data_IF_922749709320
#
_entry.id   IF_922749709320
#
_cell.length_a   1.000
_cell.length_b   1.000
_cell.length_c   1.000
_cell.angle_alpha   90.00
_cell.angle_beta   90.00
_cell.angle_gamma   90.00
#
_symmetry.space_group_name_H-M   'P 1'
#
loop_
_entity.id
_entity.type
_entity.pdbx_description
1 polymer ?
#
# COMPACT_ATOMS: atom_id res chain seq x y z
N UNK A 1 15.98 -10.55 -4.26
CA UNK A 1 15.33 -9.28 -4.48
C UNK A 1 15.27 -8.80 -5.24
N UNK A 2 14.45 -8.32 -6.31
CA UNK A 2 14.70 -7.41 -7.99
C UNK A 2 14.14 -6.12 -7.95
N UNK A 3 14.37 -5.22 -8.57
CA UNK A 3 14.58 -3.76 -8.77
C UNK A 3 14.22 -3.37 -10.20
N UNK A 4 13.68 -2.30 -10.36
CA UNK A 4 13.59 -1.82 -11.31
C UNK A 4 14.76 -0.82 -11.75
N UNK A 5 14.51 0.04 -12.90
CA UNK A 5 15.59 0.41 -13.57
C UNK A 5 15.87 1.77 -12.19
N UNK A 6 14.84 2.37 -11.47
CA UNK A 6 14.80 3.46 -10.55
C UNK A 6 15.04 2.92 -9.19
N UNK A 7 15.93 1.90 -8.99
CA UNK A 7 15.91 0.99 -7.91
C UNK A 7 14.78 0.99 -6.85
N UNK A 8 13.65 0.88 -7.20
CA UNK A 8 12.49 -0.20 -6.54
C UNK A 8 12.38 -1.04 -6.59
N UNK A 9 12.01 -1.43 -5.66
CA UNK A 9 11.95 -3.35 -5.04
C UNK A 9 10.51 -3.69 -6.03
N UNK A 10 10.76 -4.66 -6.74
CA UNK A 10 9.43 -4.73 -7.72
C UNK A 10 8.94 -6.13 -7.29
N UNK A 11 9.80 -7.17 -6.60
CA UNK A 11 9.84 -8.35 -6.20
C UNK A 11 10.82 -8.89 -5.52
N UNK A 12 10.15 -9.48 -3.93
CA UNK A 12 10.94 -10.25 -3.02
C UNK A 12 10.88 -11.78 -3.22
N UNK A 13 12.10 -12.20 -3.50
CA UNK A 13 12.10 -13.80 -2.97
C UNK A 13 11.80 -14.38 -2.29
N UNK A 14 10.61 -15.19 -1.86
CA UNK A 14 10.29 -16.04 -0.52
C UNK A 14 11.13 -16.90 -0.15
N UNK A 15 11.15 -16.89 1.31
CA UNK A 15 12.50 -17.51 2.09
C UNK A 15 13.36 -16.66 1.91
N UNK A 16 14.07 -15.71 1.41
CA UNK A 16 15.05 -15.21 1.30
C UNK A 16 15.71 -14.13 2.09
N UNK A 17 16.61 -13.91 2.10
CA UNK A 17 17.21 -12.47 3.22
C UNK A 17 16.17 -11.42 3.48
N UNK A 18 15.60 -10.82 2.31
CA UNK A 18 14.80 -9.88 2.28
C UNK A 18 13.50 -9.93 2.32
N UNK A 19 13.03 -11.20 2.37
CA UNK A 19 11.77 -11.49 2.97
C UNK A 19 11.66 -10.90 4.59
N UNK A 20 9.86 -10.52 4.18
CA UNK A 20 9.53 -9.93 5.39
C UNK A 20 10.03 -8.58 5.70
N UNK A 21 11.15 -8.01 5.48
CA UNK A 21 12.30 -6.98 5.87
C UNK A 21 11.60 -5.82 4.35
N UNK A 22 12.32 -5.87 3.37
CA UNK A 22 11.52 -5.23 2.48
C UNK A 22 10.57 -5.75 1.47
N UNK A 23 9.23 -4.74 1.12
CA UNK A 23 8.55 -4.80 0.31
C UNK A 23 8.80 -4.50 -0.84
N UNK A 24 7.75 -5.02 -2.05
CA UNK A 24 7.78 -4.54 -3.47
C UNK A 24 7.04 -2.60 -3.16
N UNK A 25 7.45 -1.99 -4.06
CA UNK A 25 7.69 -0.35 -3.85
C UNK A 25 8.72 0.13 -3.00
N UNK A 26 9.08 -0.30 -1.88
CA UNK A 26 10.79 0.25 -1.60
C UNK A 26 11.42 0.58 -2.06
N UNK A 27 11.83 1.61 -2.06
CA UNK A 27 13.12 2.41 -3.22
C UNK A 27 14.49 2.53 -2.78
N UNK A 28 15.68 1.63 -2.52
CA UNK A 28 16.63 1.68 -2.09
C UNK A 28 17.65 2.48 -2.53
N UNK A 29 17.94 3.07 -1.51
CA UNK A 29 18.62 4.42 -1.31
C UNK A 29 20.35 4.16 -1.00
N UNK A 30 20.52 3.27 -0.11
CA UNK A 30 21.91 2.80 0.07
C UNK A 30 22.28 1.54 0.42
N UNK A 31 23.04 0.95 -0.03
CA UNK A 31 23.75 -0.69 0.48
C UNK A 31 25.28 -0.35 0.66
N UNK A 32 24.83 -1.39 1.86
CA UNK A 32 26.33 -0.98 2.99
C UNK A 32 26.81 0.43 3.58
N UNK A 33 27.50 0.63 2.85
CA UNK A 33 28.41 2.02 2.93
C UNK A 33 28.36 3.39 1.69
N UNK A 34 27.42 2.71 0.83
CA UNK A 34 27.15 3.24 -0.48
C UNK A 34 25.73 3.44 -1.29
N UNK A 35 25.92 4.95 -1.27
CA UNK A 35 24.50 5.14 -2.10
C UNK A 35 24.30 4.73 -3.30
N UNK A 36 23.80 4.63 -3.73
CA UNK A 36 23.30 3.88 -4.88
C UNK A 36 22.30 4.58 -5.67
N UNK A 37 22.71 4.74 -6.93
CA UNK A 37 21.69 5.34 -7.91
C UNK A 37 21.20 4.73 -9.27
N UNK A 38 21.90 3.53 -9.42
CA UNK A 38 21.71 2.53 -10.81
C UNK A 38 21.51 1.02 -10.02
N UNK A 39 21.13 0.53 -10.80
CA UNK A 39 21.21 -1.00 -10.69
C UNK A 39 22.53 -1.51 -10.55
N UNK A 40 23.09 -1.52 -11.66
CA UNK A 40 25.09 -2.28 -11.73
C UNK A 40 25.13 -1.20 -10.11
N UNK A 41 25.38 -0.44 -10.00
CA UNK A 41 26.19 0.27 -8.58
C UNK A 41 25.50 -0.28 -7.41
N UNK A 42 24.06 -0.73 -7.57
CA UNK A 42 23.39 -1.26 -6.75
C UNK A 42 23.89 -2.60 -6.45
N UNK A 43 24.13 -3.29 -7.45
CA UNK A 43 24.55 -4.61 -7.45
C UNK A 43 26.26 -5.04 -7.16
N UNK A 44 26.52 -4.05 -7.84
CA UNK A 44 28.51 -3.96 -7.42
C UNK A 44 28.62 -3.76 -5.80
N UNK A 45 27.29 -3.10 -4.81
CA UNK A 45 27.66 -2.91 -3.67
C UNK A 45 27.24 -4.11 -2.65
N UNK A 46 26.24 -4.62 -3.34
CA UNK A 46 25.60 -6.22 -2.43
C UNK A 46 26.84 -6.91 -3.04
N UNK A 47 27.91 -7.08 -3.68
CA UNK A 47 29.07 -8.24 -4.15
C UNK A 47 30.27 -7.67 -3.69
N UNK A 48 30.18 -5.82 -3.23
CA UNK A 48 31.29 -5.52 -2.13
C UNK A 48 31.12 -5.98 -0.60
N UNK A 49 29.45 -6.09 -0.85
CA UNK A 49 29.38 -6.25 1.32
C UNK A 49 29.19 -7.65 1.39
N UNK A 50 30.64 -7.90 1.77
CA UNK A 50 30.78 -9.60 1.79
C UNK A 50 29.64 -10.33 2.94
N UNK A 51 29.56 -10.85 4.03
CA UNK A 51 28.20 -11.54 4.71
C UNK A 51 27.24 -11.27 5.04
N UNK A 52 27.65 -9.58 5.33
CA UNK A 52 26.10 -9.13 5.89
C UNK A 52 26.38 -7.59 5.13
N UNK A 53 24.86 -7.32 4.49
CA UNK A 53 24.40 -6.08 3.63
C UNK A 53 23.25 -5.30 4.80
N UNK A 54 23.95 -3.88 4.50
CA UNK A 54 22.85 -2.88 5.53
C UNK A 54 22.10 -2.62 4.30
N UNK A 55 20.98 -2.06 4.12
CA UNK A 55 20.54 -1.60 3.21
C UNK A 55 19.27 -0.31 3.89
N UNK A 56 19.55 0.73 3.51
CA UNK A 56 18.83 2.19 3.65
C UNK A 56 17.57 2.35 2.45
N UNK A 57 16.71 1.80 2.82
CA UNK A 57 15.48 2.22 2.01
C UNK A 57 14.42 3.38 2.65
N UNK A 58 13.57 3.94 1.47
CA UNK A 58 12.63 4.82 1.80
C UNK A 58 11.43 3.86 1.69
N UNK A 59 10.23 3.62 2.12
CA UNK A 59 9.14 2.63 2.24
C UNK A 59 8.17 3.68 1.41
N UNK A 60 8.26 3.71 -0.27
CA UNK A 60 7.39 4.53 -1.00
C UNK A 60 5.99 4.20 -1.29
N UNK A 61 5.34 3.47 0.08
CA UNK A 61 4.50 3.18 0.25
C UNK A 61 3.91 4.42 0.99
N UNK A 62 3.55 5.41 -0.04
CA UNK A 62 2.74 6.91 0.80
C UNK A 62 0.74 6.65 0.82
N UNK A 63 0.58 6.57 2.05
CA UNK A 63 -0.79 6.91 1.99
C UNK A 63 -1.11 8.08 2.55
N UNK A 64 -1.97 9.19 2.58
CA UNK A 64 -2.45 10.56 3.34
C UNK A 64 -3.78 9.82 3.82
N UNK A 65 -3.70 9.94 4.97
CA UNK A 65 -4.59 9.96 5.91
C UNK A 65 -5.24 11.15 6.40
N UNK A 66 -6.55 11.83 6.37
CA UNK A 66 -7.14 13.13 6.70
C UNK A 66 -8.29 12.95 7.78
N UNK A 67 -7.93 13.47 8.81
CA UNK A 67 -9.08 13.61 9.46
C UNK A 67 -10.29 14.33 9.39
N UNK A 68 -9.77 15.08 8.34
CA UNK A 68 -11.08 16.41 7.49
C UNK A 68 -11.52 15.46 6.38
N UNK A 69 -12.80 15.13 6.14
CA UNK A 69 -13.44 14.44 5.42
C UNK A 69 -13.65 15.71 3.82
N UNK A 70 -13.57 15.26 3.11
CA UNK A 70 -13.74 16.85 1.92
C UNK A 70 -15.17 16.63 1.49
N UNK A 71 -15.84 17.92 1.63
CA UNK A 71 -16.99 18.39 1.63
C UNK A 71 -18.22 17.82 0.44
N UNK A 72 -17.71 17.12 -0.68
CA UNK A 72 -18.01 16.41 -1.22
C UNK A 72 -18.47 15.12 -0.84
N UNK A 73 -17.78 14.45 0.35
CA UNK A 73 -17.63 13.38 0.38
C UNK A 73 -18.71 13.57 1.90
N UNK A 74 -18.95 14.31 2.72
CA UNK A 74 -19.79 15.18 3.67
C UNK A 74 -21.34 14.54 3.33
N UNK A 75 -21.70 14.50 2.30
CA UNK A 75 -22.78 14.39 1.68
C UNK A 75 -23.38 13.01 1.44
N UNK A 76 -22.61 12.49 1.56
CA UNK A 76 -22.70 10.64 1.55
C UNK A 76 -23.29 10.30 2.33
N UNK A 77 -22.71 10.56 3.94
CA UNK A 77 -23.15 9.94 4.57
C UNK A 77 -22.90 10.75 6.02
N UNK A 78 -23.91 10.86 7.09
CA UNK A 78 -24.35 11.29 7.84
C UNK A 78 -23.26 10.93 9.65
N UNK A 79 -22.26 11.84 9.93
CA UNK A 79 -21.43 11.76 10.77
C UNK A 79 -22.66 11.15 12.27
N UNK A 80 -22.16 10.24 12.93
CA UNK A 80 -22.72 9.61 14.46
C UNK A 80 -21.64 9.83 15.52
N UNK A 81 -22.00 10.52 16.48
CA UNK A 81 -21.25 10.54 17.61
C UNK A 81 -20.71 9.37 18.24
N UNK A 82 -19.35 9.58 18.97
CA UNK A 82 -18.82 8.32 19.34
C UNK A 82 -18.18 7.57 18.01
N UNK A 83 -18.02 8.09 16.83
CA UNK A 83 -17.55 7.25 15.56
C UNK A 83 -16.27 8.43 14.94
N UNK A 84 -15.01 8.14 14.47
CA UNK A 84 -14.05 8.50 14.42
C UNK A 84 -13.98 8.09 12.39
N UNK A 85 -14.31 9.13 11.32
CA UNK A 85 -14.23 9.16 10.08
C UNK A 85 -12.48 9.70 9.39
N UNK A 86 -12.35 8.90 8.61
CA UNK A 86 -10.87 9.17 7.63
C UNK A 86 -11.61 9.33 6.59
N UNK A 87 -10.79 10.38 5.81
CA UNK A 87 -10.21 10.39 4.49
C UNK A 87 -9.23 9.49 3.99
N UNK A 88 -8.58 8.65 3.20
CA UNK A 88 -7.94 7.60 3.05
C UNK A 88 -7.78 7.66 1.61
N UNK A 89 -6.22 8.64 1.39
CA UNK A 89 -5.58 8.41 -0.28
C UNK A 89 -4.62 7.00 -0.12
N UNK A 90 -5.01 6.25 -0.98
CA UNK A 90 -4.30 4.93 -0.97
C UNK A 90 -3.34 5.42 -2.88
N UNK A 91 -2.10 5.69 -2.72
CA UNK A 91 -1.29 5.72 -4.12
C UNK A 91 -1.51 4.29 -4.72
N UNK A 92 -1.59 3.86 -5.83
CA UNK A 92 -0.93 2.71 -5.83
C UNK A 92 0.87 2.51 -6.64
N UNK A 93 1.41 1.57 -6.11
CA UNK A 93 2.62 1.47 -6.43
C UNK A 93 2.54 -0.08 -7.24
N UNK A 94 3.52 -0.44 -8.43
CA UNK A 94 3.65 -1.33 -9.51
C UNK A 94 4.32 -2.64 -8.43
N UNK A 95 3.61 -3.56 -8.74
CA UNK A 95 4.40 -4.57 -7.82
C UNK A 95 4.14 -4.90 -6.40
N UNK A 96 3.04 -3.50 -6.37
CA UNK A 96 2.25 -4.04 -4.70
C UNK A 96 1.06 -4.53 -4.52
N UNK A 97 1.07 -6.12 -3.96
CA UNK A 97 -0.68 -5.92 -3.95
C UNK A 97 -1.04 -5.02 -3.15
N UNK A 98 -2.54 -4.71 -3.55
CA UNK A 98 -3.17 -3.66 -2.64
C UNK A 98 -3.47 -4.40 -1.04
N UNK A 99 -3.76 -5.95 -1.38
CA UNK A 99 -4.09 -6.80 -0.02
C UNK A 99 -5.18 -6.32 1.13
N UNK A 100 -6.18 -5.97 1.01
CA UNK A 100 -7.44 -5.67 1.30
C UNK A 100 -8.19 -7.01 0.99
N UNK A 101 -8.94 -7.19 2.39
CA UNK A 101 -9.76 -8.37 1.97
C UNK A 101 -10.93 -7.38 2.75
N UNK A 102 -12.80 -7.72 1.88
CA UNK A 102 -13.30 -7.24 3.01
C UNK A 102 -14.38 -8.18 2.85
N UNK A 103 -15.88 -7.47 4.06
CA UNK A 103 -16.91 -8.76 4.10
C UNK A 103 -17.97 -7.90 4.03
N UNK A 104 -19.40 -7.93 3.91
CA UNK A 104 -20.39 -7.87 3.62
C UNK A 104 -21.24 -8.02 4.98
N UNK A 105 -21.51 -6.76 5.74
CA UNK A 105 -22.39 -7.31 6.82
C UNK A 105 -23.56 -6.29 7.27
N UNK A 106 -24.84 -6.29 7.34
CA UNK A 106 -25.82 -5.50 7.38
C UNK A 106 -25.71 -4.47 6.31
N UNK A 107 -25.68 -4.25 5.26
CA UNK A 107 -25.52 -3.13 4.48
C UNK A 107 -23.87 -2.52 4.77
N UNK A 108 -23.48 -2.81 5.80
CA UNK A 108 -21.64 -2.07 5.59
C UNK A 108 -20.22 -3.37 4.57
N UNK A 109 -19.91 -2.30 3.93
CA UNK A 109 -18.60 -3.02 3.64
C UNK A 109 -17.20 -2.80 5.05
N UNK A 110 -17.08 -4.20 5.64
CA UNK A 110 -16.38 -3.71 6.80
C UNK A 110 -15.07 -4.83 6.34
N UNK A 111 -13.91 -4.07 6.75
CA UNK A 111 -12.54 -4.32 6.37
C UNK A 111 -12.19 -5.98 7.45
N UNK A 112 -12.36 -7.21 6.48
CA UNK A 112 -11.89 -8.84 6.92
C UNK A 112 -10.74 -8.58 7.12
N UNK A 113 -9.97 -8.55 6.17
CA UNK A 113 -8.16 -9.10 6.41
C UNK A 113 -7.29 -7.42 5.96
N UNK A 114 -6.60 -7.32 6.91
CA UNK A 114 -5.37 -7.08 6.10
C UNK A 114 -4.15 -7.39 6.19
N UNK A 115 -3.56 -7.67 4.75
CA UNK A 115 -2.41 -7.99 4.35
C UNK A 115 -0.94 -7.58 4.70
N UNK A 116 -0.36 -8.11 5.46
CA UNK A 116 0.80 -7.45 6.10
C UNK A 116 1.71 -6.92 5.03
N UNK A 117 2.56 -5.87 4.77
CA UNK A 117 3.20 -5.36 4.20
C UNK A 117 2.48 -5.07 2.62
N UNK A 118 1.18 -4.78 2.68
CA UNK A 118 0.21 -4.50 0.85
C UNK A 118 0.14 -2.69 1.52
N UNK A 119 -0.38 -2.16 0.17
CA UNK A 119 -0.73 -1.04 0.41
C UNK A 119 -1.65 -0.64 1.32
N UNK A 120 -2.51 -1.34 1.70
CA UNK A 120 -4.28 -1.38 2.56
C UNK A 120 -3.41 -1.08 3.91
N UNK A 121 -2.42 -1.65 4.27
CA UNK A 121 -1.88 -1.63 5.38
C UNK A 121 -0.91 -0.35 6.13
N UNK A 122 -1.38 0.36 5.39
CA UNK A 122 -0.39 1.55 5.66
C UNK A 122 -1.70 2.57 6.47
N UNK A 123 -2.85 2.42 5.99
CA UNK A 123 -3.83 3.32 5.98
C UNK A 123 -5.31 2.71 6.81
N UNK A 124 -5.55 1.28 6.33
CA UNK A 124 -6.81 0.79 7.01
C UNK A 124 -6.45 -0.53 7.87
N UNK A 125 -6.93 -0.80 8.80
CA UNK A 125 -7.73 -1.52 9.75
C UNK A 125 -8.58 -2.86 9.82
N UNK A 126 -8.15 -3.93 9.99
CA UNK A 126 -9.94 -4.78 10.65
C UNK A 126 -10.48 -3.97 11.23
N UNK A 127 -11.65 -4.08 11.07
CA UNK A 127 -13.00 -3.67 11.26
C UNK A 127 -12.96 -2.29 10.82
N UNK A 128 -12.67 -1.83 9.79
CA UNK A 128 -13.01 -0.55 9.47
C UNK A 128 -14.20 -0.77 8.51
N UNK A 129 -14.46 0.33 8.68
CA UNK A 129 -16.18 0.23 7.70
C UNK A 129 -15.85 1.12 6.74
N UNK A 130 -15.79 0.74 5.40
CA UNK A 130 -15.49 1.55 4.11
C UNK A 130 -17.08 2.12 4.11
N UNK A 131 -17.04 3.05 4.22
CA UNK A 131 -18.37 4.00 3.83
C UNK A 131 -18.64 4.44 2.05
N UNK A 132 -17.39 4.65 1.51
CA UNK A 132 -17.27 5.28 0.13
C UNK A 132 -15.83 5.02 -0.53
N UNK A 133 -15.83 4.68 -1.43
CA UNK A 133 -14.87 4.67 -2.40
C UNK A 133 -14.76 5.78 -3.62
N UNK A 134 -14.23 6.56 -4.00
CA UNK A 134 -13.73 7.40 -4.83
C UNK A 134 -14.94 7.91 -5.29
N UNK A 135 -15.99 8.78 -4.24
CA UNK A 135 -16.89 9.31 -4.83
C UNK A 135 -18.34 8.73 -4.14
N UNK A 136 -18.18 6.89 -4.86
CA UNK A 136 -19.29 6.11 -4.96
C UNK A 136 -19.62 5.81 -3.44
N UNK A 137 -20.34 5.98 -2.62
CA UNK A 137 -21.12 5.40 -1.51
C UNK A 137 -21.04 3.79 -1.99
N UNK A 138 -20.63 2.91 -0.66
CA UNK A 138 -20.60 1.41 -0.94
C UNK A 138 -21.60 1.00 0.29
N UNK A 139 -21.90 -0.40 0.21
CA UNK A 139 -23.11 -0.71 0.68
C UNK A 139 -23.38 -2.25 0.82
N UNK A 140 -22.23 -2.61 -0.39
CA UNK A 140 -21.94 -4.18 -0.51
C UNK A 140 -20.73 -4.65 -1.42
N UNK A 141 -20.15 -5.75 -0.46
CA UNK A 141 -19.36 -6.01 -1.13
C UNK A 141 -18.69 -6.29 -2.60
N UNK A 142 -19.58 -6.31 -3.86
CA UNK A 142 -19.23 -6.89 -4.26
C UNK A 142 -19.12 -5.21 -5.64
N UNK A 143 -19.92 -4.05 -4.87
CA UNK A 143 -20.24 -3.04 -5.43
C UNK A 143 -18.26 -2.38 -5.43
N UNK A 144 -18.04 -3.07 -3.70
CA UNK A 144 -17.07 -2.27 -3.02
C UNK A 144 -15.41 -2.95 -3.95
N UNK A 145 -15.90 -4.30 -4.36
CA UNK A 145 -14.80 -4.80 -5.09
C UNK A 145 -14.92 -3.87 -6.39
N UNK A 146 -15.92 -4.01 -6.84
CA UNK A 146 -16.20 -3.76 -8.32
C UNK A 146 -14.34 -2.45 -8.66
N UNK A 147 -15.83 -1.19 -7.51
CA UNK A 147 -15.06 0.26 -7.50
C UNK A 147 -13.75 0.00 -7.34
N UNK A 148 -13.06 -1.01 -6.42
CA UNK A 148 -11.47 -0.99 -5.88
C UNK A 148 -10.59 -1.48 -7.30
N UNK A 149 -11.19 -2.57 -8.00
CA UNK A 149 -10.58 -2.87 -8.76
C UNK A 149 -10.47 -2.21 -10.20
N UNK A 150 -11.89 -1.31 -10.16
CA UNK A 150 -11.82 0.11 -11.53
C UNK A 150 -10.37 0.83 -11.18
N UNK A 151 -10.63 1.14 -10.03
CA UNK A 151 -9.75 2.30 -9.72
C UNK A 151 -8.16 1.87 -9.79
N UNK A 152 -7.52 0.55 -9.18
CA UNK A 152 -6.27 -0.34 -9.65
C UNK A 152 -5.61 0.01 -10.91
N UNK A 153 -6.57 -0.31 -11.86
CA UNK A 153 -6.53 -0.99 -13.26
C UNK A 153 -6.48 0.69 -14.15
N UNK A 154 -6.52 1.38 -13.57
CA UNK A 154 -6.48 2.65 -14.08
C UNK A 154 -5.04 3.56 -14.60
N UNK A 155 -4.17 2.86 -13.26
CA UNK A 155 -3.29 2.88 -12.69
C UNK A 155 -2.04 1.95 -14.03
N UNK A 156 -2.69 1.43 -14.61
CA UNK A 156 -1.59 0.51 -15.41
C UNK A 156 -1.66 1.07 -17.21
N UNK A 157 -2.44 2.40 -17.72
CA UNK A 157 -3.04 2.59 -18.93
C UNK A 157 -2.07 3.56 -18.88
#
# INVERSE_FOLDING_TARGET
MRVDENLRVIEITKQGPCDGKLLPGDHIIQIGDRTVQTVDEARNAIEAAGGTVRIVFDRGLQSTTQNNIPEQCESLFKRREGFTYHYVQINYVKGCKFGLGIKHFQNNVIVSRIDPGSLAAQSLQEKDHIIDINGIKVTDKEVARSLLVRALKICDS
#
